data_IF_107288766641
#
_entry.id   IF_107288766641
#
_cell.length_a   1.000
_cell.length_b   1.000
_cell.length_c   1.000
_cell.angle_alpha   90.00
_cell.angle_beta   90.00
_cell.angle_gamma   90.00
#
_symmetry.space_group_name_H-M   'P 1'
#
loop_
_entity.id
_entity.type
_entity.pdbx_description
1 polymer ?
#
# COMPACT_ATOMS: atom_id res chain seq x y z
N UNK A 1 7.30 -1.60 8.05
CA UNK A 1 8.17 -1.43 6.75
C UNK A 1 9.27 -0.19 6.97
N UNK A 2 8.68 0.94 7.22
CA UNK A 2 9.57 2.36 7.18
C UNK A 2 10.64 2.06 8.55
N UNK A 3 10.19 1.90 9.71
CA UNK A 3 11.03 1.28 11.09
C UNK A 3 11.83 0.46 10.67
N UNK A 4 11.76 -0.63 10.14
CA UNK A 4 12.79 -1.88 10.14
C UNK A 4 13.76 -1.39 9.44
N UNK A 5 13.23 -1.03 8.44
CA UNK A 5 14.63 -0.23 7.37
C UNK A 5 15.34 0.65 7.71
N UNK A 6 14.74 1.78 8.47
CA UNK A 6 15.90 2.61 9.54
C UNK A 6 16.19 2.46 10.72
N UNK A 7 16.29 1.25 11.11
CA UNK A 7 16.47 0.23 12.22
C UNK A 7 17.35 -0.46 11.81
N UNK A 8 17.95 -1.06 10.57
CA UNK A 8 18.72 -1.36 10.20
C UNK A 8 18.60 -3.27 9.96
N UNK A 9 17.29 -3.38 9.73
CA UNK A 9 16.74 -4.69 10.30
C UNK A 9 16.44 -5.92 9.22
N UNK A 10 17.10 -5.41 7.94
CA UNK A 10 17.26 -5.69 6.83
C UNK A 10 16.58 -5.34 5.64
N UNK A 11 15.80 -4.88 4.18
CA UNK A 11 15.36 -4.32 3.38
C UNK A 11 13.57 -4.86 3.80
N UNK A 12 13.07 -3.10 3.82
CA UNK A 12 11.53 -3.81 3.27
C UNK A 12 11.11 -2.77 2.09
N UNK A 13 10.30 -3.81 0.95
CA UNK A 13 9.66 -3.27 0.27
C UNK A 13 8.25 -2.63 0.24
N UNK A 14 7.73 -1.23 0.00
CA UNK A 14 6.23 -0.97 0.66
C UNK A 14 6.08 -0.20 -0.94
N UNK A 15 4.69 -1.41 -1.25
CA UNK A 15 4.12 -1.14 -2.06
C UNK A 15 2.94 0.09 -2.04
N UNK A 16 2.33 1.47 -3.01
CA UNK A 16 1.73 2.11 -2.46
C UNK A 16 0.94 2.70 -3.81
N UNK A 17 -0.54 2.00 -2.94
CA UNK A 17 -1.46 2.95 -4.19
C UNK A 17 -2.02 4.41 -4.02
N UNK A 18 -1.79 4.73 -5.08
CA UNK A 18 -1.79 6.47 -5.00
C UNK A 18 -3.15 6.84 -6.25
N UNK A 19 -4.18 7.23 -6.03
CA UNK A 19 -4.70 8.10 -6.97
C UNK A 19 -4.41 9.32 -6.81
N UNK A 20 -3.98 9.66 -8.40
CA UNK A 20 -3.85 11.02 -9.06
C UNK A 20 -4.93 11.27 -9.36
N UNK A 21 -5.70 12.50 -8.74
CA UNK A 21 -7.69 12.93 -9.20
C UNK A 21 -7.13 13.28 -10.39
N UNK A 22 -6.22 14.00 -10.96
CA UNK A 22 -6.08 15.12 -11.97
C UNK A 22 -6.43 14.11 -13.27
N UNK A 23 -5.38 13.29 -13.22
CA UNK A 23 -4.52 11.77 -14.25
C UNK A 23 -6.28 11.43 -14.64
N UNK A 24 -7.23 11.35 -13.61
CA UNK A 24 -8.32 10.25 -14.17
C UNK A 24 -9.41 11.78 -14.22
N UNK A 25 -9.01 12.87 -14.21
CA UNK A 25 -10.55 13.57 -14.55
C UNK A 25 -11.72 13.38 -12.91
N UNK A 26 -11.12 13.10 -12.53
CA UNK A 26 -11.98 12.56 -11.29
C UNK A 26 -11.91 13.56 -9.73
N UNK A 27 -12.59 14.02 -8.87
CA UNK A 27 -12.64 14.92 -7.63
C UNK A 27 -11.88 14.30 -7.22
N UNK A 28 -10.90 14.36 -5.62
CA UNK A 28 -10.21 13.52 -4.70
C UNK A 28 -11.19 13.10 -4.40
N UNK A 29 -12.45 13.12 -3.60
CA UNK A 29 -12.81 11.74 -2.77
C UNK A 29 -13.46 11.13 -3.57
N UNK A 30 -13.48 11.40 -5.03
CA UNK A 30 -14.22 10.03 -6.12
C UNK A 30 -13.11 9.10 -6.56
N UNK A 31 -11.42 10.18 -6.54
CA UNK A 31 -10.48 9.27 -6.63
C UNK A 31 -10.17 8.29 -5.48
N UNK A 32 -10.44 8.87 -4.30
CA UNK A 32 -10.27 7.73 -3.22
C UNK A 32 -11.55 6.46 -3.31
N UNK A 33 -13.07 6.73 -3.33
CA UNK A 33 -13.82 5.50 -3.55
C UNK A 33 -13.22 4.82 -4.69
N UNK A 34 -12.99 5.47 -5.61
CA UNK A 34 -11.98 4.61 -6.74
C UNK A 34 -10.94 3.51 -6.30
N UNK A 35 -9.86 4.13 -5.19
CA UNK A 35 -9.29 3.38 -5.03
C UNK A 35 -9.82 2.30 -3.44
N UNK A 36 -10.44 2.25 -3.09
CA UNK A 36 -10.95 1.93 -2.09
C UNK A 36 -11.79 0.19 -3.07
N UNK A 37 -12.65 1.52 -3.88
CA UNK A 37 -13.68 0.15 -4.52
C UNK A 37 -13.41 -0.77 -5.46
N UNK A 38 -12.45 -0.31 -6.67
CA UNK A 38 -11.55 -1.02 -7.82
C UNK A 38 -10.23 -1.66 -7.06
N UNK A 39 -9.02 -0.37 -6.70
CA UNK A 39 -8.26 -1.23 -7.00
C UNK A 39 -7.85 -2.10 -5.60
N UNK A 40 -8.23 -1.49 -4.39
CA UNK A 40 -7.73 -2.78 -3.36
C UNK A 40 -8.41 -3.93 -3.39
N UNK A 41 -9.72 -4.10 -4.19
CA UNK A 41 -9.94 -6.09 -4.22
C UNK A 41 -8.99 -6.38 -5.31
N UNK A 42 -8.55 -5.34 -6.22
CA UNK A 42 -7.83 -6.27 -7.47
C UNK A 42 -6.15 -5.84 -7.14
N UNK A 43 -5.63 -5.00 -6.12
CA UNK A 43 -4.38 -5.15 -5.53
C UNK A 43 -4.68 -5.47 -3.91
N UNK A 44 -4.74 -6.58 -3.40
CA UNK A 44 -5.07 -6.35 -2.08
C UNK A 44 -4.29 -6.21 -1.00
N UNK A 45 -4.36 -5.36 -0.23
CA UNK A 45 -3.16 -4.67 0.44
C UNK A 45 -3.06 -5.46 1.63
N UNK A 46 -1.52 -5.95 2.07
CA UNK A 46 -1.37 -6.64 3.07
C UNK A 46 0.00 -6.89 3.03
N UNK A 47 0.77 -7.67 4.17
CA UNK A 47 2.02 -8.30 4.57
C UNK A 47 2.17 -9.22 3.41
N UNK A 48 3.31 -9.13 2.63
CA UNK A 48 3.59 -10.42 1.73
C UNK A 48 4.47 -11.25 1.88
N UNK A 49 5.20 -10.73 2.54
CA UNK A 49 6.71 -11.30 3.27
C UNK A 49 7.30 -10.62 4.42
N UNK A 50 7.24 -11.42 5.60
CA UNK A 50 7.82 -11.80 6.39
C UNK A 50 8.69 -12.55 7.27
N UNK A 51 9.90 -11.73 8.04
CA UNK A 51 10.81 -12.86 8.70
C UNK A 51 10.26 -14.03 9.12
N UNK A 52 10.53 -15.00 9.45
CA UNK A 52 10.51 -15.90 10.17
C UNK A 52 9.53 -15.52 11.84
N UNK A 53 9.11 -15.69 12.13
CA UNK A 53 8.47 -15.13 13.07
C UNK A 53 7.83 -13.91 13.41
N UNK A 54 7.69 -12.79 12.14
CA UNK A 54 7.17 -12.07 12.06
C UNK A 54 5.60 -12.07 12.09
N UNK A 55 5.07 -11.10 12.58
CA UNK A 55 3.63 -10.63 12.26
C UNK A 55 3.14 -10.45 10.90
N UNK A 56 2.09 -11.15 10.70
CA UNK A 56 1.38 -10.78 9.07
C UNK A 56 0.33 -10.34 9.32
N UNK A 57 -0.07 -9.41 10.34
CA UNK A 57 -1.58 -8.88 10.22
C UNK A 57 -1.83 -7.84 9.95
#
# INVERSE_FOLDING_TARGET
AFAQQVAGKGFSLVEVLSSCPTNWGMTPEKALACVKEKLIPYYPLGVFRAPEGGDRS
#
